data_IF_962741645414
#
_entry.id   IF_962741645414
#
_cell.length_a   1.000
_cell.length_b   1.000
_cell.length_c   1.000
_cell.angle_alpha   90.00
_cell.angle_beta   90.00
_cell.angle_gamma   90.00
#
_symmetry.space_group_name_H-M   'P 1'
#
loop_
_entity.id
_entity.type
_entity.pdbx_description
1 polymer ?
#
# COMPACT_ATOMS: atom_id res chain seq x y z
N UNK A 1 28.82 -1.74 25.27
CA UNK A 1 28.39 -2.61 26.23
C UNK A 1 29.12 -3.90 25.90
N UNK A 2 29.32 -4.78 25.00
CA UNK A 2 29.62 -6.09 25.18
C UNK A 2 31.02 -6.38 26.02
N UNK A 3 31.96 -5.42 26.06
CA UNK A 3 32.84 -5.86 26.85
C UNK A 3 32.73 -5.80 28.48
N UNK A 4 31.45 -4.62 28.57
CA UNK A 4 31.26 -4.20 30.08
C UNK A 4 29.76 -5.26 30.70
N UNK A 5 29.36 -6.19 29.86
CA UNK A 5 28.98 -7.51 29.47
C UNK A 5 26.99 -6.56 30.23
N UNK A 6 26.82 -5.42 29.70
CA UNK A 6 25.47 -4.52 30.29
C UNK A 6 24.21 -4.77 29.27
N UNK A 7 23.35 -4.67 29.10
CA UNK A 7 22.07 -4.82 28.58
C UNK A 7 21.43 -3.49 28.09
N UNK A 8 21.48 -2.66 28.55
CA UNK A 8 21.17 -1.32 28.93
C UNK A 8 22.21 -0.21 29.11
N UNK A 9 22.40 0.77 28.60
CA UNK A 9 23.52 2.04 28.61
C UNK A 9 23.01 3.42 27.91
N UNK A 10 22.94 3.53 29.44
CA UNK A 10 22.43 5.17 29.29
C UNK A 10 23.26 6.22 28.96
N UNK A 11 22.74 7.19 28.15
CA UNK A 11 23.83 8.00 27.27
C UNK A 11 23.60 9.54 28.22
N UNK A 12 24.96 10.11 28.56
CA UNK A 12 24.77 11.41 29.58
C UNK A 12 25.36 12.43 29.22
N UNK A 13 24.99 13.55 29.16
CA UNK A 13 25.97 14.60 28.75
C UNK A 13 27.17 15.13 30.00
N UNK A 14 27.90 16.09 29.71
CA UNK A 14 29.20 16.07 30.92
C UNK A 14 28.34 16.68 32.15
N UNK A 15 27.73 17.10 32.17
CA UNK A 15 26.94 17.48 33.27
C UNK A 15 25.98 16.25 34.13
N UNK A 16 26.31 15.04 33.59
CA UNK A 16 25.42 13.99 33.90
C UNK A 16 23.93 13.73 33.73
N UNK A 17 23.65 14.75 32.41
CA UNK A 17 22.01 14.78 32.44
C UNK A 17 21.91 13.33 31.57
N UNK A 18 20.55 12.94 31.49
CA UNK A 18 19.70 12.05 30.92
C UNK A 18 19.49 12.12 29.11
N UNK A 19 19.82 11.47 28.58
CA UNK A 19 19.73 12.35 26.82
C UNK A 19 19.21 11.17 26.15
N UNK A 20 19.57 9.48 26.78
CA UNK A 20 18.92 8.59 26.06
C UNK A 20 18.91 7.24 27.05
N UNK A 21 18.60 6.15 25.93
CA UNK A 21 19.09 4.90 26.15
C UNK A 21 19.46 4.54 25.33
N UNK A 22 20.65 3.09 25.15
CA UNK A 22 20.55 1.99 23.71
C UNK A 22 20.89 1.00 24.56
N UNK A 23 19.91 0.15 23.69
CA UNK A 23 20.04 -1.46 24.64
C UNK A 23 20.65 -2.25 23.48
N UNK A 24 20.80 -3.71 23.97
CA UNK A 24 21.63 -4.55 23.40
C UNK A 24 20.52 -5.34 22.18
N UNK A 25 19.73 -4.95 22.50
CA UNK A 25 18.15 -5.52 21.78
C UNK A 25 18.07 -4.46 20.59
N UNK A 26 18.58 -3.56 20.52
CA UNK A 26 18.55 -2.22 18.90
C UNK A 26 19.76 -3.13 18.07
N UNK A 27 20.72 -3.10 18.85
CA UNK A 27 21.91 -4.20 17.62
C UNK A 27 21.47 -5.57 17.32
N UNK A 28 20.81 -6.30 18.24
CA UNK A 28 20.49 -7.62 17.74
C UNK A 28 19.05 -7.50 16.58
N UNK A 29 18.46 -6.59 16.66
CA UNK A 29 17.00 -6.26 15.88
C UNK A 29 17.92 -5.44 14.18
N UNK A 30 18.80 -5.03 14.72
CA UNK A 30 19.38 -4.55 13.32
C UNK A 30 20.55 -5.57 12.77
N UNK A 31 20.82 -6.32 13.12
CA UNK A 31 21.80 -8.07 12.43
C UNK A 31 20.53 -8.81 12.02
N UNK A 32 19.74 -9.07 12.88
CA UNK A 32 18.62 -9.76 12.55
C UNK A 32 17.85 -9.40 11.02
N UNK A 33 18.04 -7.95 11.04
CA UNK A 33 16.78 -7.51 9.88
C UNK A 33 17.62 -6.40 9.35
N UNK A 34 18.71 -7.24 8.38
CA UNK A 34 19.33 -5.74 7.63
C UNK A 34 18.76 -5.26 6.44
N UNK A 35 17.54 -5.53 5.91
CA UNK A 35 16.75 -5.30 4.81
C UNK A 35 15.41 -3.99 5.65
N UNK A 36 16.05 -3.19 6.84
CA UNK A 36 14.59 -2.76 7.56
C UNK A 36 14.60 -1.45 6.67
N UNK A 37 13.54 -1.05 6.50
CA UNK A 37 13.15 0.47 6.07
C UNK A 37 13.11 0.94 7.53
N UNK A 38 14.53 2.04 7.39
CA UNK A 38 14.84 3.39 8.55
C UNK A 38 14.67 4.71 7.78
N UNK A 39 14.62 5.30 8.76
CA UNK A 39 15.26 6.61 8.85
C UNK A 39 16.46 7.13 9.10
N UNK A 40 16.47 8.74 9.15
CA UNK A 40 17.90 8.95 9.17
C UNK A 40 18.48 8.51 10.65
N UNK A 41 17.45 8.12 11.37
CA UNK A 41 17.83 8.14 12.99
C UNK A 41 18.00 6.23 13.78
N UNK A 42 17.37 5.96 12.51
CA UNK A 42 17.76 4.48 12.66
C UNK A 42 16.28 3.69 13.24
N UNK A 43 15.70 4.59 13.23
CA UNK A 43 14.08 4.16 13.49
C UNK A 43 13.64 3.50 12.59
N UNK A 44 12.46 2.55 12.65
CA UNK A 44 11.47 2.34 12.02
C UNK A 44 10.72 3.18 10.85
N UNK A 45 10.63 3.26 9.66
CA UNK A 45 9.77 4.26 9.26
C UNK A 45 8.23 3.32 9.24
N UNK A 46 7.35 4.72 9.08
CA UNK A 46 5.87 4.66 9.56
C UNK A 46 5.11 5.64 8.50
N UNK A 47 3.98 4.88 7.94
CA UNK A 47 3.25 5.74 7.19
C UNK A 47 1.62 5.64 8.26
N UNK A 48 0.72 6.71 8.02
CA UNK A 48 -0.55 6.81 8.49
C UNK A 48 -1.52 7.84 7.54
N UNK A 49 -2.50 6.85 7.48
CA UNK A 49 -4.18 7.57 6.41
C UNK A 49 -4.89 8.71 6.97
N UNK A 50 -5.36 9.74 6.33
CA UNK A 50 -5.94 10.88 7.04
C UNK A 50 -7.25 10.60 5.94
N UNK A 51 -8.44 10.90 6.22
CA UNK A 51 -9.28 11.45 5.41
C UNK A 51 -9.71 12.62 4.57
N UNK A 52 -9.79 13.28 3.50
CA UNK A 52 -10.51 14.45 2.79
C UNK A 52 -11.23 15.64 4.03
N UNK A 53 -11.78 14.64 4.26
CA UNK A 53 -12.76 14.94 5.81
C UNK A 53 -12.67 17.15 6.30
N UNK A 54 -13.14 17.35 7.09
CA UNK A 54 -13.31 18.50 8.13
C UNK A 54 -13.01 17.82 9.06
N UNK A 55 -11.82 18.04 10.15
CA UNK A 55 -11.55 17.90 11.30
C UNK A 55 -10.39 17.00 11.36
N UNK A 56 -9.95 16.70 10.34
CA UNK A 56 -8.42 15.95 10.10
C UNK A 56 -7.35 16.44 9.95
N UNK A 57 -7.50 17.97 10.38
CA UNK A 57 -6.23 18.84 10.91
C UNK A 57 -5.97 18.43 11.55
N UNK A 58 -6.63 18.24 13.40
CA UNK A 58 -6.09 17.81 14.59
C UNK A 58 -5.34 16.38 14.08
N UNK A 59 -5.99 15.52 13.39
CA UNK A 59 -5.32 14.15 13.18
C UNK A 59 -4.59 14.08 12.49
N UNK A 60 -3.85 14.90 11.70
CA UNK A 60 -2.77 15.17 10.99
C UNK A 60 -1.67 16.02 11.81
N UNK A 61 -1.83 16.98 12.98
CA UNK A 61 -1.47 17.58 14.01
C UNK A 61 -0.55 16.49 14.94
N UNK A 62 -1.48 15.72 15.36
CA UNK A 62 -1.11 14.98 16.54
C UNK A 62 -0.07 13.56 15.29
N UNK A 63 -0.33 13.20 14.11
CA UNK A 63 0.59 12.11 13.51
C UNK A 63 1.97 13.03 13.32
N UNK A 64 2.08 14.02 13.08
CA UNK A 64 3.12 14.84 12.73
C UNK A 64 4.02 15.10 14.24
N UNK A 65 3.49 15.87 15.33
CA UNK A 65 3.88 15.44 16.48
C UNK A 65 4.58 13.92 17.06
N UNK A 66 3.44 13.02 16.14
CA UNK A 66 4.33 11.65 16.78
C UNK A 66 5.46 11.02 16.14
N UNK A 67 5.98 11.74 14.78
CA UNK A 67 7.06 11.57 14.28
C UNK A 67 6.94 10.71 13.02
N UNK A 68 5.29 10.59 12.36
CA UNK A 68 5.29 9.72 10.92
C UNK A 68 5.59 10.33 10.25
N UNK A 69 6.49 9.32 9.06
CA UNK A 69 7.51 9.57 7.94
C UNK A 69 6.54 10.31 6.81
N UNK A 70 5.69 9.86 6.70
CA UNK A 70 4.87 9.90 4.90
C UNK A 70 2.90 9.57 5.63
N UNK A 71 2.54 11.14 5.08
CA UNK A 71 1.11 11.02 5.43
C UNK A 71 0.48 10.69 4.07
N UNK A 72 -0.52 9.80 4.02
CA UNK A 72 -1.19 9.54 3.16
C UNK A 72 -2.92 10.43 3.23
N UNK A 73 -2.94 10.83 2.16
CA UNK A 73 -4.70 11.60 2.08
C UNK A 73 -5.06 10.64 0.99
N UNK A 74 -6.40 9.80 1.55
CA UNK A 74 -6.70 8.83 1.24
C UNK A 74 -8.33 9.32 0.87
N UNK A 75 -8.74 9.23 -0.48
CA UNK A 75 -10.12 9.48 -1.10
C UNK A 75 -10.14 8.09 -2.33
N UNK A 76 -11.73 7.98 -2.25
CA UNK A 76 -12.35 7.32 -3.37
C UNK A 76 -11.82 8.33 -4.75
N UNK A 77 -11.93 9.26 -4.43
CA UNK A 77 -11.87 10.53 -5.78
C UNK A 77 -11.00 11.44 -5.60
N UNK A 78 -9.40 11.36 -5.57
CA UNK A 78 -8.65 12.18 -5.25
C UNK A 78 -8.55 13.53 -6.37
N UNK A 79 -9.10 13.59 -7.42
CA UNK A 79 -9.12 14.78 -8.01
C UNK A 79 -10.20 15.73 -8.01
N UNK A 80 -11.01 15.34 -6.40
CA UNK A 80 -12.24 16.40 -6.18
C UNK A 80 -11.29 17.68 -5.70
N UNK A 81 -12.13 19.01 -6.20
CA UNK A 81 -11.29 20.01 -5.36
C UNK A 81 -10.75 20.05 -3.63
N UNK A 82 -12.32 19.39 -2.95
CA UNK A 82 -11.89 19.10 -1.56
C UNK A 82 -10.77 18.47 -1.21
N UNK A 83 -10.43 17.36 -1.78
CA UNK A 83 -9.07 16.48 -1.84
C UNK A 83 -7.69 17.67 -2.19
N UNK A 84 -8.07 17.77 -3.14
CA UNK A 84 -6.49 18.83 -3.44
C UNK A 84 -7.07 20.27 -2.72
N UNK A 85 -7.67 20.29 -2.13
CA UNK A 85 -7.55 21.95 -1.30
C UNK A 85 -6.89 21.04 0.06
N UNK A 86 -7.39 20.14 0.79
CA UNK A 86 -6.71 19.92 2.14
C UNK A 86 -5.06 19.61 1.66
N UNK A 87 -5.11 18.46 0.61
CA UNK A 87 -3.38 18.40 0.20
C UNK A 87 -2.87 19.87 0.12
N UNK A 88 -3.23 21.05 -0.66
CA UNK A 88 -2.68 22.24 -0.70
C UNK A 88 -2.31 22.95 1.04
N UNK A 89 -3.44 22.74 2.08
CA UNK A 89 -3.19 23.46 3.34
C UNK A 89 -2.28 22.47 4.11
N UNK A 90 -2.48 21.28 4.18
CA UNK A 90 -1.38 20.49 4.75
C UNK A 90 0.19 20.45 4.01
N UNK A 91 0.29 20.60 2.96
CA UNK A 91 1.75 20.93 2.42
C UNK A 91 2.25 22.29 3.29
N UNK A 92 1.28 23.21 2.81
CA UNK A 92 1.27 24.80 3.23
C UNK A 92 1.79 24.80 4.51
N UNK A 93 0.98 24.09 5.64
CA UNK A 93 1.27 23.91 7.31
C UNK A 93 2.62 22.95 7.43
N UNK A 94 3.04 22.22 6.83
CA UNK A 94 3.85 21.31 6.52
C UNK A 94 4.72 20.86 5.36
N UNK A 95 5.76 21.82 5.40
CA UNK A 95 6.59 21.77 3.60
C UNK A 95 7.11 20.66 3.80
N UNK A 96 7.71 20.12 4.99
CA UNK A 96 8.91 19.59 4.40
C UNK A 96 8.10 17.62 4.71
N UNK A 97 6.88 17.56 4.68
CA UNK A 97 6.00 16.39 5.44
C UNK A 97 6.19 15.82 3.87
N UNK A 98 6.63 14.17 3.99
CA UNK A 98 6.08 13.44 3.08
C UNK A 98 5.02 13.01 2.55
N UNK A 99 3.69 13.76 1.47
CA UNK A 99 2.08 13.55 1.30
C UNK A 99 2.37 12.54 0.43
N UNK A 100 1.54 11.71 0.66
CA UNK A 100 1.20 10.61 -0.32
C UNK A 100 -0.38 10.94 -0.76
N UNK A 101 -1.19 11.20 -2.19
CA UNK A 101 -2.35 11.40 -2.16
C UNK A 101 -3.03 10.67 -3.76
N UNK A 102 -4.01 10.28 -3.22
CA UNK A 102 -4.86 9.19 -4.11
C UNK A 102 -6.21 9.26 -3.58
N UNK A 103 -7.17 8.57 -4.15
CA UNK A 103 -6.95 7.81 -5.55
C UNK A 103 -7.14 8.10 -7.18
N UNK A 104 -5.84 8.37 -7.85
CA UNK A 104 -5.87 9.07 -9.12
C UNK A 104 -6.37 7.48 -10.30
N UNK A 105 -6.96 7.76 -11.28
CA UNK A 105 -6.63 6.66 -12.59
C UNK A 105 -6.38 7.55 -13.61
N UNK A 106 -6.33 8.60 -13.87
CA UNK A 106 -5.86 9.47 -15.32
C UNK A 106 -4.62 10.25 -15.00
N UNK A 107 -4.27 10.79 -16.32
CA UNK A 107 -2.80 11.52 -16.21
C UNK A 107 -3.31 13.07 -15.61
N UNK A 108 -4.78 13.42 -16.14
CA UNK A 108 -5.03 15.18 -15.20
C UNK A 108 -4.82 14.82 -13.60
N UNK A 109 -6.05 13.71 -13.15
CA UNK A 109 -5.89 13.79 -12.08
C UNK A 109 -4.35 13.44 -11.14
N UNK A 110 -3.73 13.05 -11.43
CA UNK A 110 -1.94 12.77 -11.64
C UNK A 110 -1.56 13.81 -11.03
N UNK A 111 -1.62 14.69 -12.22
CA UNK A 111 -0.64 16.17 -12.43
C UNK A 111 -1.86 16.82 -11.18
N UNK A 112 -2.63 16.97 -10.74
CA UNK A 112 -3.73 17.69 -10.53
C UNK A 112 -3.61 17.79 -8.42
N UNK A 113 -3.03 16.46 -8.28
CA UNK A 113 -2.23 16.19 -7.41
C UNK A 113 -0.87 16.40 -6.75
N UNK A 114 -0.17 15.76 -7.90
CA UNK A 114 1.77 16.83 -7.66
C UNK A 114 1.06 18.42 -8.22
N UNK A 115 0.48 19.29 -8.91
CA UNK A 115 0.49 20.79 -8.53
C UNK A 115 -0.54 21.12 -7.20
N UNK A 116 -0.64 20.19 -6.58
CA UNK A 116 -1.45 20.29 -5.13
C UNK A 116 0.04 20.36 -3.78
N UNK A 117 0.73 19.50 -4.18
CA UNK A 117 1.74 19.43 -3.58
C UNK A 117 2.38 18.05 -3.06
N UNK A 118 1.80 16.91 -3.83
CA UNK A 118 2.07 15.80 -3.31
C UNK A 118 3.64 14.94 -3.62
N UNK A 119 4.18 14.36 -2.43
CA UNK A 119 5.35 13.72 -3.02
C UNK A 119 5.48 12.79 -3.59
N UNK A 120 4.50 11.97 -3.69
CA UNK A 120 3.60 10.66 -4.09
C UNK A 120 2.13 10.78 -4.56
N UNK A 121 1.90 9.97 -5.96
CA UNK A 121 0.35 10.11 -6.67
C UNK A 121 -0.20 8.65 -6.39
N UNK A 122 -0.81 8.17 -5.39
CA UNK A 122 -1.41 6.76 -5.50
C UNK A 122 -2.65 6.68 -6.09
N UNK A 123 -2.38 5.48 -7.45
CA UNK A 123 -3.46 5.34 -8.23
C UNK A 123 -4.17 4.03 -7.68
N UNK A 124 -5.60 4.41 -8.55
CA UNK A 124 -6.01 3.16 -8.62
C UNK A 124 -7.84 3.08 -8.38
N UNK A 125 -8.51 2.99 -9.23
CA UNK A 125 -10.16 3.27 -8.74
C UNK A 125 -10.52 1.74 -9.25
N UNK A 126 -11.70 1.60 -8.72
CA UNK A 126 -12.07 0.16 -8.89
C UNK A 126 -11.28 -1.25 -8.78
N UNK A 127 -9.86 -0.69 -9.20
CA UNK A 127 -9.28 -2.52 -8.84
C UNK A 127 -9.10 -3.68 -7.64
N UNK A 128 -9.59 -3.16 -6.08
CA UNK A 128 -9.48 -3.81 -5.21
C UNK A 128 -10.06 -4.97 -5.35
N UNK A 129 -9.70 -5.96 -4.73
CA UNK A 129 -10.44 -7.19 -4.80
C UNK A 129 -11.63 -7.31 -4.12
N UNK A 130 -11.90 -6.19 -3.14
CA UNK A 130 -12.83 -6.20 -2.18
C UNK A 130 -13.88 -5.17 -2.76
N UNK A 131 -13.49 -4.19 -3.48
CA UNK A 131 -13.78 -3.03 -4.53
C UNK A 131 -14.97 -3.10 -5.18
N UNK A 132 -16.80 -2.56 -4.62
CA UNK A 132 -17.57 -2.84 -6.04
C UNK A 132 -17.75 -1.24 -6.86
N UNK A 133 -16.85 -0.59 -6.46
CA UNK A 133 -16.82 0.88 -7.28
C UNK A 133 -17.32 0.77 -8.58
N UNK A 134 -16.63 0.36 -9.41
CA UNK A 134 -16.85 -0.43 -11.14
C UNK A 134 -18.44 -0.75 -11.15
N UNK A 135 -18.97 -1.68 -10.57
CA UNK A 135 -20.32 -2.20 -10.71
C UNK A 135 -21.42 -1.30 -10.23
N UNK A 136 -21.12 -0.69 -8.88
CA UNK A 136 -21.91 0.03 -8.32
C UNK A 136 -21.83 1.75 -9.12
N UNK A 137 -20.67 1.83 -9.59
CA UNK A 137 -20.64 3.22 -9.74
C UNK A 137 -20.95 3.36 -11.57
N UNK A 138 -20.36 2.37 -12.08
CA UNK A 138 -19.82 2.55 -13.40
C UNK A 138 -18.51 3.04 -13.52
N UNK A 139 -17.84 3.59 -12.80
CA UNK A 139 -16.78 3.89 -12.57
C UNK A 139 -15.81 3.61 -12.36
N UNK A 140 -14.73 3.11 -13.53
CA UNK A 140 -12.83 2.89 -13.15
C UNK A 140 -12.11 2.89 -13.92
N UNK A 141 -10.83 2.44 -14.11
CA UNK A 141 -9.99 2.30 -15.28
C UNK A 141 -9.10 1.47 -15.07
N UNK A 142 -8.51 0.36 -16.40
CA UNK A 142 -8.02 -0.76 -16.12
C UNK A 142 -6.56 -0.41 -15.38
N UNK A 143 -6.06 -0.93 -13.96
CA UNK A 143 -5.47 -0.87 -13.45
C UNK A 143 -3.82 -0.51 -13.91
N UNK A 144 -3.42 -1.51 -15.31
CA UNK A 144 -2.12 -1.23 -16.05
C UNK A 144 -1.90 0.52 -16.80
N UNK A 145 -3.37 0.31 -17.18
CA UNK A 145 -3.42 2.08 -17.90
C UNK A 145 -3.57 3.07 -17.13
N UNK A 146 -4.20 2.70 -15.79
CA UNK A 146 -3.98 3.99 -15.37
C UNK A 146 -2.93 4.10 -14.64
N UNK A 147 -2.35 3.53 -14.34
CA UNK A 147 -0.35 3.23 -13.44
C UNK A 147 0.16 3.98 -14.55
N UNK A 148 -0.10 3.61 -16.07
CA UNK A 148 0.96 3.79 -17.57
C UNK A 148 0.65 5.69 -17.64
N UNK A 149 -0.61 5.80 -17.51
CA UNK A 149 -1.42 7.23 -17.95
C UNK A 149 -0.89 8.34 -16.99
N UNK A 150 -0.70 7.69 -15.71
CA UNK A 150 -0.41 8.39 -14.18
C UNK A 150 1.02 8.67 -14.16
N UNK A 151 2.20 7.80 -15.09
CA UNK A 151 3.00 8.15 -14.98
C UNK A 151 3.90 8.68 -15.98
N UNK A 152 2.85 8.92 -17.43
CA UNK A 152 2.86 9.45 -18.37
C UNK A 152 3.03 10.35 -18.08
N UNK A 153 1.73 11.35 -17.35
CA UNK A 153 1.36 12.74 -17.10
C UNK A 153 2.58 13.42 -16.36
N UNK A 154 3.23 12.25 -15.15
CA UNK A 154 4.05 12.74 -13.81
C UNK A 154 5.45 12.92 -14.87
N UNK A 155 6.05 12.34 -16.05
CA UNK A 155 7.45 12.15 -16.66
C UNK A 155 8.21 13.79 -16.28
N UNK A 156 9.02 13.79 -15.95
CA UNK A 156 10.10 15.02 -15.59
C UNK A 156 9.92 16.05 -14.36
N UNK A 157 8.72 15.23 -13.66
CA UNK A 157 8.42 15.83 -11.98
C UNK A 157 9.06 15.53 -11.05
N UNK A 158 9.82 14.29 -11.16
CA UNK A 158 10.11 13.12 -10.13
C UNK A 158 9.29 12.42 -9.20
N UNK A 159 7.91 12.65 -9.58
CA UNK A 159 6.87 12.33 -8.60
C UNK A 159 6.73 10.86 -8.89
N UNK A 160 7.01 9.74 -7.80
CA UNK A 160 6.57 8.64 -8.10
C UNK A 160 5.50 8.28 -7.71
N UNK A 161 4.91 6.69 -8.63
CA UNK A 161 3.55 6.84 -8.50
C UNK A 161 3.42 5.10 -7.56
N UNK A 162 2.30 5.55 -7.40
CA UNK A 162 1.94 3.99 -6.16
C UNK A 162 1.33 3.26 -7.10
N UNK A 163 1.23 2.01 -7.31
CA UNK A 163 -0.65 1.03 -7.42
C UNK A 163 -0.93 0.18 -6.84
N UNK A 164 -1.94 0.95 -6.82
CA UNK A 164 -3.08 0.04 -5.52
C UNK A 164 -4.60 -0.35 -5.83
N UNK A 165 -3.79 -1.50 -5.60
CA UNK A 165 -5.18 -2.35 -5.96
C UNK A 165 -4.78 -3.81 -6.84
N UNK A 166 -5.54 -4.56 -7.23
CA UNK A 166 -5.89 -5.38 -8.21
C UNK A 166 -4.47 -6.56 -8.30
N UNK A 167 -3.51 -6.24 -7.30
CA UNK A 167 -2.52 -7.29 -7.19
C UNK A 167 -2.70 -9.09 -6.43
N UNK A 168 -2.67 -9.51 -7.35
CA UNK A 168 -3.34 -10.94 -6.84
C UNK A 168 -1.86 -12.19 -6.59
N UNK A 169 -1.00 -11.96 -7.62
CA UNK A 169 0.08 -12.56 -7.78
C UNK A 169 1.19 -11.87 -7.77
N UNK A 170 2.95 -12.78 -7.47
CA UNK A 170 3.96 -11.63 -7.61
C UNK A 170 3.92 -11.01 -9.39
N UNK A 171 3.57 -11.73 -9.82
CA UNK A 171 3.65 -11.71 -11.64
C UNK A 171 2.93 -10.30 -11.70
N UNK A 172 2.00 -9.69 -10.85
CA UNK A 172 1.45 -8.31 -10.98
C UNK A 172 2.05 -7.33 -10.09
N UNK A 173 2.40 -7.63 -9.56
CA UNK A 173 3.78 -6.78 -9.14
C UNK A 173 4.94 -6.28 -10.00
N UNK A 174 5.47 -7.21 -10.47
CA UNK A 174 6.14 -7.00 -11.57
C UNK A 174 5.89 -6.26 -13.10
N UNK A 175 4.24 -6.39 -13.34
CA UNK A 175 3.70 -6.12 -14.24
C UNK A 175 3.76 -4.26 -13.73
N UNK A 176 2.95 -4.07 -12.52
CA UNK A 176 2.82 -2.83 -12.14
C UNK A 176 4.31 -2.02 -11.93
N UNK A 177 4.86 -2.46 -11.77
CA UNK A 177 6.16 -1.69 -11.84
C UNK A 177 7.08 -1.33 -13.13
N UNK A 178 6.83 -2.79 -13.72
CA UNK A 178 7.46 -2.31 -16.09
C UNK A 178 5.90 -1.09 -16.23
N UNK A 179 4.97 -1.42 -15.62
CA UNK A 179 4.33 -0.01 -16.46
C UNK A 179 4.21 0.92 -15.39
N UNK A 180 5.41 1.26 -15.23
CA UNK A 180 5.87 3.12 -14.79
C UNK A 180 5.77 3.05 -13.06
N UNK A 181 5.00 2.61 -11.98
CA UNK A 181 5.15 2.31 -10.88
C UNK A 181 5.87 1.94 -10.00
N UNK A 182 6.37 2.99 -9.02
CA UNK A 182 7.48 2.99 -8.04
C UNK A 182 7.61 2.09 -7.29
N UNK A 183 6.46 2.12 -6.36
CA UNK A 183 5.76 0.75 -5.55
C UNK A 183 4.62 0.14 -5.55
N UNK A 184 4.23 -0.69 -4.93
CA UNK A 184 3.12 -0.97 -5.06
C UNK A 184 2.04 -1.21 -3.87
N UNK A 185 0.73 -0.73 -3.02
CA UNK A 185 0.41 -0.85 -2.07
C UNK A 185 -0.76 -2.00 -2.57
N UNK A 186 -0.35 -3.41 -1.11
CA UNK A 186 -1.60 -4.05 -1.42
C UNK A 186 -2.41 -4.75 -0.16
N UNK A 187 -3.74 -5.10 -0.24
CA UNK A 187 -4.37 -5.09 0.97
C UNK A 187 -4.79 -6.99 0.68
N UNK A 188 -5.26 -7.66 0.48
CA UNK A 188 -5.76 -9.07 0.26
C UNK A 188 -4.55 -10.02 0.42
N UNK A 189 -3.59 -9.15 -0.23
CA UNK A 189 -2.60 -10.22 -0.04
C UNK A 189 -1.72 -10.38 1.32
N UNK A 190 -2.11 -9.39 1.81
CA UNK A 190 -1.31 -8.92 3.37
C UNK A 190 -2.70 -9.67 4.39
N UNK A 191 -4.15 -9.29 3.84
CA UNK A 191 -4.53 -9.66 4.88
C UNK A 191 -4.92 -10.84 5.82
N UNK A 192 -4.48 -12.02 5.21
CA UNK A 192 -4.47 -13.27 5.90
C UNK A 192 -3.10 -13.62 6.78
N UNK A 193 -2.17 -12.59 7.19
CA UNK A 193 -1.05 -12.85 7.67
C UNK A 193 -1.24 -12.78 9.04
N UNK A 194 -0.27 -13.16 9.99
CA UNK A 194 -0.20 -13.36 11.25
C UNK A 194 -0.50 -11.64 12.17
N UNK A 195 0.15 -10.78 11.75
CA UNK A 195 0.57 -9.65 11.63
C UNK A 195 -0.52 -8.93 11.30
N UNK A 196 -1.53 -9.45 10.63
CA UNK A 196 -2.93 -8.28 10.21
C UNK A 196 -3.71 -8.00 11.58
N UNK A 197 -4.51 -6.91 11.46
CA UNK A 197 -5.37 -6.77 12.70
C UNK A 197 -6.83 -8.07 12.79
N UNK A 198 -7.24 -8.43 13.44
CA UNK A 198 -8.53 -8.88 13.77
C UNK A 198 -7.48 -10.80 13.85
N UNK A 199 -8.94 -11.62 14.41
CA UNK A 199 -8.78 -12.79 14.96
C UNK A 199 -8.89 -13.85 13.54
N UNK A 200 -8.10 -15.46 14.47
CA UNK A 200 -8.47 -16.34 13.26
C UNK A 200 -9.62 -17.04 13.32
N UNK A 201 -10.57 -17.24 12.32
CA UNK A 201 -11.54 -17.74 11.94
C UNK A 201 -11.44 -19.09 11.31
N UNK A 202 -12.09 -20.00 12.51
CA UNK A 202 -12.11 -21.40 11.28
C UNK A 202 -13.58 -21.61 11.10
N UNK A 203 -13.27 -21.76 9.74
CA UNK A 203 -14.62 -22.02 8.95
C UNK A 203 -14.44 -23.27 7.69
N UNK A 204 -15.09 -24.25 7.86
CA UNK A 204 -15.10 -25.66 7.45
C UNK A 204 -13.44 -26.42 7.39
N UNK A 205 -12.97 -26.03 8.84
CA UNK A 205 -11.86 -27.05 8.94
C UNK A 205 -10.79 -26.25 8.53
N UNK A 206 -11.16 -24.75 7.87
CA UNK A 206 -9.94 -24.01 7.49
C UNK A 206 -9.98 -23.07 8.26
N UNK A 207 -8.46 -22.57 8.35
CA UNK A 207 -8.53 -21.45 8.99
C UNK A 207 -8.69 -19.90 7.98
N UNK A 208 -9.16 -19.08 8.64
CA UNK A 208 -9.35 -17.31 7.80
C UNK A 208 -9.03 -16.28 8.69
N UNK A 209 -9.06 -15.12 7.90
CA UNK A 209 -8.97 -13.64 9.02
C UNK A 209 -9.64 -13.13 8.13
N UNK A 210 -11.00 -12.15 8.92
CA UNK A 210 -11.74 -11.21 8.37
C UNK A 210 -11.01 -10.28 7.19
N UNK A 211 -11.78 -9.63 6.44
CA UNK A 211 -11.41 -8.78 4.78
C UNK A 211 -12.34 -7.88 4.57
N UNK A 212 -12.54 -6.73 4.54
CA UNK A 212 -13.14 -5.50 4.46
C UNK A 212 -13.10 -4.58 3.61
N UNK A 213 -13.72 -4.28 2.81
CA UNK A 213 -13.49 -3.08 2.12
C UNK A 213 -13.92 -2.17 2.89
N UNK A 214 -13.36 -0.60 2.27
CA UNK A 214 -13.37 0.33 3.03
C UNK A 214 -14.28 1.01 2.86
N UNK A 215 -15.31 0.64 1.45
CA UNK A 215 -16.29 0.88 1.45
C UNK A 215 -17.55 0.21 1.97
N UNK A 216 -17.04 -1.01 2.56
CA UNK A 216 -18.67 -1.69 3.20
C UNK A 216 -19.20 -1.28 4.36
N UNK A 217 -20.20 -1.50 4.43
CA UNK A 217 -21.16 -1.53 5.64
C UNK A 217 -20.29 -0.89 7.12
N UNK A 218 -20.10 -2.10 7.48
CA UNK A 218 -19.08 -2.37 8.39
C UNK A 218 -18.00 -1.94 8.36
N UNK A 219 -16.98 -0.87 7.55
CA UNK A 219 -15.96 -0.28 7.63
C UNK A 219 -16.28 1.30 7.94
N UNK A 220 -17.64 1.47 7.01
CA UNK A 220 -18.34 3.21 7.17
C UNK A 220 -18.55 3.40 7.99
N UNK A 221 -19.40 2.81 8.59
CA UNK A 221 -19.98 2.52 10.23
C UNK A 221 -18.98 3.05 11.26
N UNK A 222 -17.93 2.62 11.53
CA UNK A 222 -16.66 2.93 12.19
C UNK A 222 -15.72 3.88 11.57
N UNK A 223 -16.18 5.14 10.39
CA UNK A 223 -15.60 6.26 10.32
C UNK A 223 -14.84 6.28 8.84
N UNK A 224 -15.41 5.32 7.94
CA UNK A 224 -14.73 5.45 6.48
C UNK A 224 -15.30 6.12 5.61
N UNK A 225 -16.79 6.45 6.32
CA UNK A 225 -17.69 7.26 5.33
C UNK A 225 -17.18 8.56 4.78
N UNK A 226 -16.28 9.42 4.93
CA UNK A 226 -15.72 9.97 4.61
C UNK A 226 -15.62 10.23 3.14
N UNK A 227 -14.49 8.96 3.35
CA UNK A 227 -13.58 8.27 1.68
C UNK A 227 -14.32 8.27 0.55
N UNK A 228 -15.77 7.86 0.90
CA UNK A 228 -16.82 7.53 -0.45
C UNK A 228 -18.39 8.66 -0.07
N UNK A 229 -17.80 10.29 0.36
CA UNK A 229 -18.52 11.58 0.45
C UNK A 229 -20.05 11.36 0.85
N UNK A 230 -19.87 10.14 2.42
CA UNK A 230 -21.39 9.47 2.72
C UNK A 230 -21.42 9.98 4.70
N UNK A 231 -20.16 10.82 4.85
CA UNK A 231 -20.29 10.74 6.37
C UNK A 231 -21.69 11.62 6.88
N UNK A 232 -22.55 12.48 5.67
CA UNK A 232 -23.75 12.76 6.36
C UNK A 232 -25.04 12.22 6.59
N UNK A 233 -24.74 10.76 5.45
CA UNK A 233 -25.88 9.77 5.61
C UNK A 233 -26.48 9.15 6.97
N UNK A 234 -27.18 9.01 7.05
CA UNK A 234 -27.28 7.75 8.27
C UNK A 234 -26.98 6.33 7.87
N UNK A 235 -26.45 5.65 9.12
CA UNK A 235 -26.10 4.29 9.03
C UNK A 235 -26.75 3.22 7.73
N UNK A 236 -28.47 3.29 7.95
CA UNK A 236 -28.88 2.24 7.33
C UNK A 236 -28.65 3.12 5.75
N UNK A 237 -28.68 4.00 5.05
CA UNK A 237 -28.91 5.00 3.66
C UNK A 237 -27.48 4.85 3.13
N UNK A 238 -26.86 4.14 4.02
CA UNK A 238 -25.54 4.14 2.73
C UNK A 238 -25.47 3.60 1.64
N UNK A 239 -24.65 3.71 0.40
CA UNK A 239 -24.38 2.79 -0.70
C UNK A 239 -23.03 2.14 -0.57
N UNK A 240 -22.50 0.99 -0.13
CA UNK A 240 -21.72 0.66 0.12
C UNK A 240 -20.94 0.34 -1.71
N UNK A 241 -19.58 0.94 -1.46
CA UNK A 241 -18.76 0.21 -2.99
C UNK A 241 -17.23 -0.29 -2.28
N UNK A 242 -17.55 -1.29 -1.52
CA UNK A 242 -17.21 -2.58 -1.17
C UNK A 242 -17.88 -3.32 -0.24
N UNK A 243 -17.05 -4.82 -0.23
CA UNK A 243 -17.85 -5.86 0.65
C UNK A 243 -17.40 -5.82 1.72
N UNK A 244 -17.50 -7.86 2.63
CA UNK A 244 -17.03 -7.97 3.42
C UNK A 244 -17.19 -9.36 3.22
N UNK A 245 -15.86 -10.07 3.50
CA UNK A 245 -15.05 -11.31 3.11
C UNK A 245 -14.32 -11.85 4.10
N UNK A 246 -13.51 -13.19 3.80
CA UNK A 246 -12.96 -13.71 4.59
C UNK A 246 -11.77 -14.31 3.40
N UNK A 247 -10.63 -13.93 3.83
CA UNK A 247 -9.09 -14.64 3.44
C UNK A 247 -8.61 -15.78 3.99
N UNK A 248 -8.19 -16.67 3.18
CA UNK A 248 -7.55 -18.07 3.94
C UNK A 248 -6.56 -17.40 4.83
N UNK A 249 -6.08 -18.24 5.87
CA UNK A 249 -4.80 -17.77 7.18
C UNK A 249 -3.55 -17.88 6.13
N UNK A 250 -2.96 -17.13 5.89
CA UNK A 250 -1.36 -17.12 5.18
C UNK A 250 -0.05 -17.35 6.21
N UNK A 251 0.32 -17.62 7.19
CA UNK A 251 0.86 -17.60 8.10
C UNK A 251 1.59 -16.06 8.39
N UNK A 252 2.86 -15.97 8.47
CA UNK A 252 3.62 -14.85 9.09
C UNK A 252 3.77 -14.05 7.97
N UNK A 253 4.14 -12.42 7.81
CA UNK A 253 4.23 -11.74 6.73
C UNK A 253 5.72 -11.81 5.99
N UNK A 254 6.24 -12.65 6.70
CA UNK A 254 7.83 -12.50 6.49
C UNK A 254 7.93 -13.76 5.38
N UNK A 255 7.15 -14.52 5.29
CA UNK A 255 7.04 -15.76 3.86
C UNK A 255 6.50 -15.08 3.09
N UNK A 256 5.45 -14.61 2.93
CA UNK A 256 4.89 -13.66 1.84
C UNK A 256 5.34 -12.74 1.08
N UNK A 257 6.10 -11.95 2.03
CA UNK A 257 6.86 -10.65 1.21
C UNK A 257 8.23 -11.94 0.84
N UNK A 258 8.53 -12.70 1.40
CA UNK A 258 9.87 -13.70 0.88
C UNK A 258 9.14 -14.20 -0.69
N UNK A 259 8.44 -14.91 -0.71
CA UNK A 259 7.65 -15.74 -2.19
C UNK A 259 7.63 -14.02 -3.19
N UNK A 260 6.72 -13.44 -2.45
CA UNK A 260 6.75 -12.19 -4.03
C UNK A 260 8.22 -12.01 -4.31
N UNK A 261 9.00 -11.41 -3.17
CA UNK A 261 10.05 -10.77 -3.84
C UNK A 261 11.00 -11.83 -4.90
N UNK A 262 11.00 -12.89 -4.49
CA UNK A 262 11.31 -14.26 -5.37
C UNK A 262 10.75 -14.27 -6.78
N UNK A 263 9.52 -13.76 -6.60
CA UNK A 263 8.82 -13.41 -8.20
C UNK A 263 9.65 -12.68 -8.82
N UNK A 264 9.49 -11.30 -8.29
CA UNK A 264 9.51 -10.28 -8.59
C UNK A 264 11.44 -10.18 -8.83
N UNK A 265 12.09 -10.89 -8.44
CA UNK A 265 13.59 -10.68 -8.73
C UNK A 265 13.80 -11.90 -9.92
N UNK A 266 13.03 -12.58 -9.86
CA UNK A 266 13.15 -13.63 -11.27
C UNK A 266 12.73 -13.04 -12.78
N UNK A 267 11.48 -12.49 -12.38
CA UNK A 267 10.85 -11.43 -13.28
C UNK A 267 12.20 -10.12 -13.51
N UNK A 268 12.79 -9.86 -12.98
CA UNK A 268 14.32 -9.01 -13.37
C UNK A 268 15.13 -9.59 -14.27
N UNK A 269 15.26 -10.59 -13.45
CA UNK A 269 16.36 -11.84 -14.54
C UNK A 269 15.72 -11.92 -15.98
N UNK A 270 14.53 -12.38 -15.93
CA UNK A 270 14.23 -12.89 -17.45
C UNK A 270 13.83 -11.20 -18.36
N UNK A 271 13.55 -10.04 -17.73
CA UNK A 271 13.74 -8.79 -18.25
C UNK A 271 15.21 -8.48 -18.65
N UNK A 272 16.20 -8.72 -18.04
CA UNK A 272 17.61 -8.63 -18.18
C UNK A 272 17.49 -7.24 -17.23
N UNK A 273 16.80 -6.78 -16.22
CA UNK A 273 16.45 -5.43 -15.56
C UNK A 273 17.60 -5.25 -14.01
N UNK A 274 18.40 -4.68 -14.10
CA UNK A 274 19.21 -5.22 -12.63
C UNK A 274 18.76 -4.17 -11.32
N UNK A 275 17.90 -3.45 -11.53
CA UNK A 275 17.04 -2.27 -10.70
C UNK A 275 15.51 -2.48 -11.09
N UNK A 276 14.67 -1.85 -10.17
CA UNK A 276 13.53 -1.70 -10.16
C UNK A 276 13.38 -0.32 -11.14
N UNK A 277 14.17 0.61 -11.45
CA UNK A 277 14.19 1.77 -12.24
C UNK A 277 14.58 1.63 -14.01
N UNK A 278 15.07 0.24 -13.96
CA UNK A 278 15.33 -0.35 -14.92
C UNK A 278 14.34 -1.12 -15.86
N UNK A 279 13.39 -1.78 -14.52
CA UNK A 279 11.91 -2.43 -14.94
C UNK A 279 11.19 -1.85 -15.56
N UNK A 280 11.41 -0.84 -14.77
CA UNK A 280 9.95 0.37 -14.76
C UNK A 280 10.10 1.40 -16.08
N UNK A 281 11.59 1.36 -17.05
CA UNK A 281 11.51 2.04 -17.96
C UNK A 281 11.97 1.41 -18.86
N UNK A 282 12.78 0.23 -19.62
CA UNK A 282 12.93 -0.77 -20.65
C UNK A 282 12.36 -1.69 -20.48
N UNK A 283 11.37 -2.26 -19.71
CA UNK A 283 10.55 -3.65 -19.87
C UNK A 283 9.43 -3.73 -21.14
N UNK A 284 9.12 -4.33 -21.75
CA UNK A 284 8.42 -4.23 -22.62
C UNK A 284 7.01 -5.25 -22.37
N UNK A 285 6.15 -5.08 -22.80
CA UNK A 285 4.75 -6.02 -23.05
C UNK A 285 4.34 -6.23 -24.53
N UNK A 286 3.88 -7.27 -24.35
CA UNK A 286 2.64 -7.88 -25.39
C UNK A 286 1.45 -7.92 -24.79
N UNK A 287 0.49 -7.74 -25.41
CA UNK A 287 -1.22 -8.13 -25.15
C UNK A 287 -1.32 -9.19 -25.85
N UNK A 288 -1.78 -10.25 -24.76
CA UNK A 288 -2.42 -11.22 -24.83
C UNK A 288 -3.89 -11.45 -25.54
N UNK A 289 -4.48 -12.27 -25.51
CA UNK A 289 -5.62 -13.28 -25.68
C UNK A 289 -6.56 -13.39 -24.16
N UNK A 290 -7.98 -13.46 -24.17
CA UNK A 290 -8.24 -14.40 -22.82
C UNK A 290 -7.55 -15.93 -23.01
N UNK A 291 -7.19 -16.34 -24.04
CA UNK A 291 -7.18 -18.07 -24.26
C UNK A 291 -5.45 -17.47 -23.64
N UNK A 292 -4.65 -16.31 -24.48
CA UNK A 292 -3.44 -16.74 -23.40
C UNK A 292 -3.05 -16.35 -22.26
N UNK A 293 -4.34 -16.14 -21.81
CA UNK A 293 -4.44 -16.13 -20.14
C UNK A 293 -4.46 -17.47 -19.30
N UNK A 294 -5.37 -17.85 -20.02
CA UNK A 294 -5.71 -19.71 -19.56
C UNK A 294 -4.01 -20.27 -19.98
N UNK A 295 -3.69 -20.39 -20.97
CA UNK A 295 -2.01 -21.16 -21.52
C UNK A 295 -1.25 -20.12 -20.62
N UNK A 296 -1.58 -19.12 -19.67
CA UNK A 296 -0.44 -18.37 -18.54
C UNK A 296 -0.33 -19.07 -17.31
N UNK A 297 -1.68 -19.63 -16.84
CA UNK A 297 -2.03 -20.62 -15.72
C UNK A 297 -1.53 -22.15 -15.89
N UNK A 298 -1.61 -22.83 -15.25
CA UNK A 298 -1.54 -23.76 -14.91
C UNK A 298 -2.80 -24.71 -15.89
N UNK A 299 -2.68 -25.33 -16.96
CA UNK A 299 -3.60 -26.00 -17.74
C UNK A 299 -2.97 -27.61 -18.06
N UNK A 300 -4.15 -27.88 -18.38
CA UNK A 300 -4.18 -29.84 -18.76
C UNK A 300 -3.23 -30.69 -17.45
N UNK A 301 -3.36 -30.17 -16.49
CA UNK A 301 -2.68 -31.26 -14.82
C UNK A 301 -3.36 -30.84 -14.03
N UNK A 302 -3.53 -31.96 -13.39
CA UNK A 302 -4.01 -31.81 -11.71
C UNK A 302 -3.33 -31.46 -10.80
N UNK A 303 -3.34 -30.49 -9.86
CA UNK A 303 -2.40 -30.14 -8.99
C UNK A 303 -2.89 -31.00 -7.99
N UNK A 304 -1.38 -31.77 -7.43
CA UNK A 304 -1.71 -32.59 -6.40
C UNK A 304 -0.84 -32.09 -5.22
N UNK A 305 -0.16 -30.23 -4.91
CA UNK A 305 0.28 -29.79 -4.07
C UNK A 305 0.06 -28.55 -4.71
N UNK A 306 -0.43 -27.60 -3.67
CA UNK A 306 0.06 -26.31 -4.14
C UNK A 306 1.38 -25.25 -3.68
N UNK A 307 1.41 -24.59 -4.50
CA UNK A 307 2.49 -23.60 -3.88
C UNK A 307 2.84 -22.45 -3.42
N UNK A 308 3.60 -21.82 -2.27
CA UNK A 308 3.36 -21.18 -1.85
C UNK A 308 2.84 -19.62 -2.63
N UNK A 309 3.56 -19.65 -3.89
CA UNK A 309 3.58 -18.23 -4.74
C UNK A 309 2.63 -18.22 -5.48
N UNK A 310 1.29 -19.50 -5.88
CA UNK A 310 0.23 -19.90 -6.58
C UNK A 310 -0.37 -20.76 -6.23
N UNK A 311 -1.87 -20.20 -6.00
CA UNK A 311 -3.28 -20.27 -5.49
C UNK A 311 -3.96 -19.62 -6.51
N UNK A 312 -5.26 -20.51 -6.86
CA UNK A 312 -6.23 -20.42 -8.01
C UNK A 312 -7.15 -20.18 -6.99
N UNK A 313 -8.52 -18.89 -6.68
CA UNK A 313 -9.27 -18.71 -5.71
C UNK A 313 -9.40 -18.92 -4.21
N UNK A 314 -9.37 -17.57 -3.64
CA UNK A 314 -9.70 -17.60 -1.91
C UNK A 314 -10.93 -17.30 -2.03
#
# INVERSE_FOLDING_TARGET
MHEKRVEKALVVDDNFHLLGMITVKDFQKAERKPNSCKDEQGRLRVGAAVGAGVGNEERVDALVAAGVDVLLIDSSHGHSEGVLQRIRETRAKYPDLQIIGGNVATGAGARALAEAGCSAVKVGIGPGSICTTRIVTGVGVPQITAVSDAVEALEGTGIPVIADGGIRFSGDIAKAIAAGASAVMVGSMLAGTEESPGEIELYQGRSYKSYRGMGSLGAMSKGSSDRYFQSDNAADKLVPEGIEGRVAYKGRLKEIIHQQMGGLRSCMGLTGCATIDELRTKAEFVRISGAGIQESHVHDVTITKESPNYRLGS
#
